data_IF_176536611009
#
_entry.id   IF_176536611009
#
_cell.length_a   1.000
_cell.length_b   1.000
_cell.length_c   1.000
_cell.angle_alpha   90.00
_cell.angle_beta   90.00
_cell.angle_gamma   90.00
#
_symmetry.space_group_name_H-M   'P 1'
#
loop_
_entity.id
_entity.type
_entity.pdbx_description
1 polymer ?
#
# COMPACT_ATOMS: atom_id res chain seq x y z
N UNK A 1 47.65 48.84 18.83
CA UNK A 1 47.30 47.68 19.95
C UNK A 1 46.15 47.53 20.07
N UNK A 2 45.58 46.62 19.86
CA UNK A 2 43.84 45.93 20.24
C UNK A 2 43.51 45.33 19.14
N UNK A 3 43.67 44.12 19.16
CA UNK A 3 42.96 42.97 18.43
C UNK A 3 41.27 43.17 18.72
N UNK A 4 40.26 42.94 17.38
CA UNK A 4 39.42 43.19 18.02
C UNK A 4 38.48 41.74 17.14
N UNK A 5 39.05 40.90 17.79
CA UNK A 5 38.12 39.48 17.70
C UNK A 5 36.27 39.50 17.56
N UNK A 6 35.45 39.05 16.41
CA UNK A 6 34.50 39.24 16.18
C UNK A 6 34.30 37.55 15.81
N UNK A 7 33.47 36.82 16.81
CA UNK A 7 33.24 35.54 16.61
C UNK A 7 31.91 35.14 15.50
N UNK A 8 32.23 34.26 14.71
CA UNK A 8 31.57 33.96 13.45
C UNK A 8 30.47 33.33 14.50
N UNK A 9 28.97 33.48 14.71
CA UNK A 9 28.18 32.42 15.37
C UNK A 9 27.68 32.14 14.34
N UNK A 10 28.05 30.76 14.06
CA UNK A 10 27.63 29.28 12.92
C UNK A 10 26.57 29.12 13.45
N UNK A 11 25.47 29.70 13.63
CA UNK A 11 24.24 29.06 13.93
C UNK A 11 23.97 28.07 12.91
N UNK A 12 24.39 26.78 13.36
CA UNK A 12 23.36 25.51 12.86
C UNK A 12 22.39 24.99 13.50
N UNK A 13 21.38 25.65 12.17
CA UNK A 13 20.11 25.37 12.27
C UNK A 13 19.89 24.19 11.97
N UNK A 14 20.18 23.17 12.81
CA UNK A 14 19.62 21.20 12.26
C UNK A 14 18.25 21.49 12.16
N UNK A 15 17.99 21.85 10.99
CA UNK A 15 16.13 21.48 10.87
C UNK A 15 16.05 19.99 11.24
N UNK A 16 15.84 19.73 12.54
CA UNK A 16 15.37 18.34 12.91
C UNK A 16 14.13 17.70 11.94
N UNK A 17 14.66 16.99 10.65
CA UNK A 17 13.33 16.44 10.08
C UNK A 17 12.90 15.48 11.05
N UNK A 18 11.92 16.25 11.26
CA UNK A 18 10.66 15.33 12.32
C UNK A 18 10.27 14.67 11.71
N UNK A 19 10.70 13.23 11.61
CA UNK A 19 10.52 12.09 11.32
C UNK A 19 9.01 11.51 11.99
N UNK A 20 8.08 12.23 11.25
CA UNK A 20 6.38 12.27 12.26
C UNK A 20 6.59 10.18 11.60
N UNK A 21 6.98 9.41 12.31
CA UNK A 21 6.62 8.07 12.18
C UNK A 21 4.94 7.89 12.38
N UNK A 22 4.13 7.60 11.21
CA UNK A 22 2.87 6.84 11.36
C UNK A 22 3.31 5.53 11.25
N UNK A 23 3.00 4.28 12.05
CA UNK A 23 3.15 2.95 11.72
C UNK A 23 3.09 2.70 10.58
N UNK A 24 1.91 3.22 9.83
CA UNK A 24 0.75 3.06 8.54
C UNK A 24 1.81 3.92 7.53
N UNK A 25 2.09 3.39 6.47
CA UNK A 25 2.50 4.52 5.45
C UNK A 25 1.54 4.84 4.50
N UNK A 26 0.92 5.96 4.41
CA UNK A 26 -0.37 6.31 3.43
C UNK A 26 -0.04 7.00 2.12
N UNK A 27 1.40 7.55 2.33
CA UNK A 27 1.94 8.64 1.35
C UNK A 27 1.52 8.31 -0.56
N UNK A 28 1.03 7.24 -0.48
CA UNK A 28 0.63 6.43 -2.02
C UNK A 28 -0.77 6.50 -1.84
N UNK A 29 -1.62 6.42 -0.58
CA UNK A 29 -3.19 6.23 -0.68
C UNK A 29 -3.17 4.73 -0.79
N UNK A 30 -2.16 3.33 -0.25
CA UNK A 30 -2.28 2.27 -0.32
C UNK A 30 -2.73 1.61 1.50
N UNK A 31 -2.76 2.72 2.09
CA UNK A 31 -2.71 1.84 3.60
C UNK A 31 -4.22 1.24 3.62
N UNK A 32 -3.76 -0.38 4.41
CA UNK A 32 -5.02 -1.20 4.45
C UNK A 32 -6.14 -1.51 3.39
N UNK A 33 -4.47 -1.96 2.03
CA UNK A 33 -4.85 -2.32 0.54
C UNK A 33 -4.23 -3.56 0.41
N UNK A 34 -3.76 -4.38 -0.12
CA UNK A 34 -3.11 -5.62 -0.91
C UNK A 34 -1.82 -5.59 -1.08
N UNK A 35 -1.17 -4.06 -1.07
CA UNK A 35 -0.02 -3.63 -0.81
C UNK A 35 0.66 -3.62 0.46
N UNK A 36 2.08 -3.39 0.16
CA UNK A 36 3.13 -3.30 1.44
C UNK A 36 2.85 -1.89 1.79
N UNK A 37 1.95 -1.43 3.66
CA UNK A 37 1.59 -0.35 3.71
C UNK A 37 2.35 0.49 5.37
N UNK A 38 3.40 -1.14 5.43
CA UNK A 38 3.45 -0.32 7.16
C UNK A 38 5.26 0.58 6.31
N UNK A 39 5.45 1.82 7.48
CA UNK A 39 6.44 2.50 7.43
C UNK A 39 7.49 1.42 7.93
N UNK A 40 8.22 1.18 6.99
CA UNK A 40 9.71 0.64 7.09
C UNK A 40 10.78 1.03 8.17
N UNK A 41 10.81 2.42 8.10
CA UNK A 41 11.85 2.80 9.24
C UNK A 41 11.07 2.67 10.74
N UNK A 42 10.17 2.65 11.15
CA UNK A 42 9.55 2.73 12.37
C UNK A 42 9.77 1.28 12.49
N UNK A 43 9.18 0.27 11.80
CA UNK A 43 9.17 -1.24 11.51
C UNK A 43 10.57 -1.77 12.37
N UNK A 44 11.50 -1.21 11.46
CA UNK A 44 12.89 -1.43 11.65
C UNK A 44 13.47 -0.54 13.36
N UNK A 45 13.31 0.19 13.10
CA UNK A 45 13.48 1.44 14.68
C UNK A 45 13.01 1.09 15.78
N UNK A 46 11.77 0.03 15.86
CA UNK A 46 11.34 -0.48 16.82
C UNK A 46 11.17 -1.93 16.72
N UNK A 47 11.79 -2.70 15.92
CA UNK A 47 12.71 -3.73 15.29
C UNK A 47 11.55 -4.95 15.55
N UNK A 48 10.21 -4.53 14.76
CA UNK A 48 8.95 -5.61 14.74
C UNK A 48 9.57 -6.44 13.57
N UNK A 49 9.78 -7.74 14.15
CA UNK A 49 9.85 -9.02 13.54
C UNK A 49 8.10 -9.74 12.82
N UNK A 50 6.90 -9.52 13.32
CA UNK A 50 5.98 -9.62 13.30
C UNK A 50 4.83 -9.07 13.73
N UNK A 51 3.72 -8.83 13.03
CA UNK A 51 2.90 -8.41 13.67
C UNK A 51 1.31 -9.21 13.89
N UNK A 52 0.85 -9.71 14.52
CA UNK A 52 -0.54 -10.86 14.21
C UNK A 52 -1.91 -10.33 15.01
N UNK A 53 -2.74 -10.79 14.82
CA UNK A 53 -4.06 -10.78 15.17
C UNK A 53 -5.04 -11.65 15.49
N UNK A 54 -6.62 -11.74 15.87
CA UNK A 54 -7.58 -12.47 15.45
C UNK A 54 -8.74 -11.64 14.77
N UNK A 55 -9.54 -11.79 14.55
CA UNK A 55 -10.55 -11.58 14.10
C UNK A 55 -12.02 -11.57 14.70
N UNK A 56 -12.60 -10.60 15.29
CA UNK A 56 -14.03 -10.95 15.37
C UNK A 56 -15.30 -9.85 15.02
N UNK A 57 -15.70 -10.23 14.98
CA UNK A 57 -16.97 -9.77 14.37
C UNK A 57 -18.74 -9.42 15.56
N UNK A 58 -18.95 -8.13 14.70
CA UNK A 58 -20.47 -7.96 15.05
C UNK A 58 -21.31 -7.09 13.88
N UNK A 59 -22.31 -7.16 14.52
CA UNK A 59 -23.39 -6.31 13.81
C UNK A 59 -23.65 -4.83 14.45
N UNK A 60 -23.72 -3.85 13.95
CA UNK A 60 -24.66 -2.66 14.75
C UNK A 60 -25.27 -3.08 15.69
N UNK A 61 -25.34 -2.65 17.09
CA UNK A 61 -26.02 -3.23 18.61
C UNK A 61 -26.12 -4.68 19.36
N UNK A 62 -25.20 -5.02 18.48
CA UNK A 62 -25.27 -6.76 18.97
C UNK A 62 -23.55 -6.71 19.62
N UNK A 63 -23.56 -7.95 20.40
CA UNK A 63 -22.62 -8.61 20.88
C UNK A 63 -21.05 -8.86 19.68
N UNK A 64 -19.68 -8.74 20.39
CA UNK A 64 -18.77 -9.20 19.21
C UNK A 64 -18.55 -10.95 19.90
N UNK A 65 -18.08 -11.55 18.79
CA UNK A 65 -17.95 -13.00 18.38
C UNK A 65 -17.09 -13.12 17.92
N UNK A 66 -16.02 -13.66 18.65
CA UNK A 66 -14.95 -14.49 18.04
C UNK A 66 -14.42 -15.35 16.71
N UNK A 67 -13.70 -15.18 16.25
CA UNK A 67 -13.64 -16.10 14.83
C UNK A 67 -12.30 -17.09 14.91
N UNK A 68 -12.42 -18.15 14.43
CA UNK A 68 -11.11 -19.07 14.45
C UNK A 68 -9.71 -17.78 12.91
N UNK A 69 -10.52 -16.62 12.74
CA UNK A 69 -9.71 -15.99 11.53
C UNK A 69 -8.95 -15.04 12.06
N UNK A 70 -7.81 -15.12 11.45
CA UNK A 70 -6.65 -14.05 12.29
C UNK A 70 -5.96 -13.97 10.62
N UNK A 71 -4.88 -12.62 10.87
CA UNK A 71 -3.82 -12.27 9.93
C UNK A 71 -2.36 -12.01 11.07
N UNK A 72 -1.58 -12.40 10.10
CA UNK A 72 -0.14 -12.01 10.32
C UNK A 72 0.66 -11.49 9.31
N UNK A 73 1.75 -10.16 9.85
CA UNK A 73 2.24 -9.65 8.98
C UNK A 73 3.90 -10.10 9.43
N UNK A 74 4.89 -9.80 8.61
CA UNK A 74 6.23 -10.37 8.67
C UNK A 74 6.92 -10.04 7.97
N UNK A 75 8.07 -9.15 8.53
CA UNK A 75 8.94 -8.00 8.36
C UNK A 75 10.59 -8.43 8.16
N UNK A 76 11.18 -8.22 7.38
CA UNK A 76 12.20 -8.35 7.77
C UNK A 76 13.29 -7.01 8.36
N UNK A 77 14.65 -7.18 8.88
CA UNK A 77 15.34 -6.28 9.46
C UNK A 77 15.92 -4.84 8.88
N UNK A 78 15.13 -4.85 7.41
CA UNK A 78 15.29 -3.42 6.83
C UNK A 78 13.95 -2.72 7.48
N UNK A 79 12.92 -3.70 8.15
CA UNK A 79 11.45 -3.07 8.03
C UNK A 79 10.57 -3.42 7.04
N UNK A 80 11.29 -3.93 5.81
CA UNK A 80 10.05 -4.26 4.76
C UNK A 80 9.02 -5.41 5.04
N UNK A 81 7.76 -5.33 4.88
CA UNK A 81 6.66 -6.26 4.46
C UNK A 81 7.18 -7.36 3.67
N UNK A 82 7.32 -9.11 4.33
CA UNK A 82 8.14 -10.10 3.41
C UNK A 82 7.13 -11.24 2.91
N UNK A 83 5.77 -11.43 4.18
CA UNK A 83 4.61 -11.97 3.92
C UNK A 83 4.22 -11.51 4.76
N UNK A 84 2.89 -12.04 4.05
CA UNK A 84 0.93 -11.68 4.83
C UNK A 84 0.91 -13.12 4.60
N UNK A 85 0.17 -13.26 6.07
CA UNK A 85 -0.94 -14.82 5.88
C UNK A 85 -1.73 -14.41 6.45
N UNK A 86 -3.18 -14.80 5.88
CA UNK A 86 -4.38 -14.44 5.82
C UNK A 86 -5.55 -15.85 6.25
N UNK A 87 -6.53 -16.16 7.32
CA UNK A 87 -7.15 -17.13 7.38
C UNK A 87 -8.30 -16.74 6.94
N UNK A 88 -9.15 -17.00 6.00
CA UNK A 88 -10.93 -16.80 5.31
C UNK A 88 -11.65 -18.20 5.46
N UNK A 89 -13.15 -17.11 5.51
CA UNK A 89 -13.64 -19.03 5.56
C UNK A 89 -14.30 -19.21 3.98
N UNK A 90 -14.02 -20.37 3.48
CA UNK A 90 -14.24 -21.38 2.65
C UNK A 90 -15.29 -21.78 2.31
N UNK A 91 -15.40 -22.36 0.99
CA UNK A 91 -16.71 -23.36 1.04
C UNK A 91 -16.97 -24.21 1.77
N UNK A 92 -16.02 -24.82 2.26
CA UNK A 92 -15.47 -25.80 3.31
C UNK A 92 -14.22 -25.76 3.97
N UNK A 93 -14.56 -25.58 5.25
CA UNK A 93 -13.57 -25.08 5.93
C UNK A 93 -13.01 -23.80 6.16
N UNK A 94 -11.99 -23.99 6.56
CA UNK A 94 -11.16 -22.53 6.52
C UNK A 94 -9.90 -22.66 5.47
N UNK A 95 -9.38 -21.56 5.04
CA UNK A 95 -8.30 -21.21 3.86
C UNK A 95 -7.20 -20.18 4.33
N UNK A 96 -6.35 -20.56 4.06
CA UNK A 96 -5.53 -19.54 4.06
C UNK A 96 -4.64 -18.93 2.76
N UNK A 97 -5.21 -17.80 2.91
CA UNK A 97 -4.02 -16.77 1.73
C UNK A 97 -2.68 -15.98 2.41
N UNK A 98 -2.15 -16.31 1.16
CA UNK A 98 -0.66 -15.94 1.64
C UNK A 98 -0.30 -14.78 0.72
N UNK A 99 0.42 -13.95 0.68
CA UNK A 99 1.42 -13.07 0.01
C UNK A 99 3.02 -12.79 0.27
N UNK A 100 3.77 -12.57 -0.58
CA UNK A 100 5.04 -13.00 -0.66
C UNK A 100 5.22 -11.64 -1.13
N UNK A 101 6.43 -10.55 -1.05
CA UNK A 101 6.76 -9.61 -1.46
C UNK A 101 8.02 -9.22 -1.41
N UNK A 102 9.27 -9.11 -2.13
CA UNK A 102 10.61 -9.14 -2.60
C UNK A 102 10.95 -7.42 -3.53
N UNK A 103 11.87 -7.50 -2.56
CA UNK A 103 12.65 -6.17 -3.14
C UNK A 103 14.08 -6.14 -3.69
N UNK A 104 14.19 -5.02 -4.05
CA UNK A 104 15.67 -5.01 -5.03
C UNK A 104 16.58 -4.30 -3.65
N UNK A 105 17.84 -4.20 -3.96
CA UNK A 105 19.11 -3.40 -3.40
C UNK A 105 18.56 -1.95 -3.02
N UNK A 106 17.16 -1.19 -3.37
CA UNK A 106 17.08 0.19 -3.17
C UNK A 106 15.57 0.38 -2.48
N UNK A 107 15.12 -1.18 -1.87
CA UNK A 107 13.98 -0.79 -1.36
C UNK A 107 12.16 -1.31 -2.35
N UNK A 108 12.83 -1.19 -3.76
CA UNK A 108 11.44 -1.05 -4.71
C UNK A 108 11.35 -2.85 -4.96
N UNK A 109 9.50 -3.19 -4.87
CA UNK A 109 8.87 -4.05 -4.80
C UNK A 109 9.28 -4.95 -6.53
N UNK A 110 9.94 -6.24 -6.37
CA UNK A 110 10.45 -6.78 -7.42
C UNK A 110 9.24 -8.02 -7.84
N UNK A 111 8.86 -8.34 -6.69
CA UNK A 111 8.04 -9.61 -6.88
C UNK A 111 6.59 -9.49 -5.60
N UNK A 112 5.33 -9.30 -6.44
CA UNK A 112 4.09 -9.84 -5.69
C UNK A 112 3.37 -11.00 -5.73
N UNK A 113 4.14 -12.29 -5.10
CA UNK A 113 3.24 -13.36 -5.35
C UNK A 113 2.13 -13.84 -4.16
N UNK A 114 1.17 -14.38 -5.07
CA UNK A 114 0.21 -15.00 -4.32
C UNK A 114 -0.20 -16.68 -5.06
N UNK A 115 -1.17 -16.77 -4.38
CA UNK A 115 -2.19 -18.07 -4.42
C UNK A 115 -3.54 -17.76 -4.85
N UNK A 116 -3.78 -18.19 -5.93
CA UNK A 116 -5.64 -18.73 -6.35
C UNK A 116 -5.58 -20.05 -6.67
N UNK A 117 -6.86 -20.25 -6.90
CA UNK A 117 -7.15 -22.19 -6.73
C UNK A 117 -6.15 -22.77 -8.16
N UNK A 118 -5.49 -22.17 -9.15
CA UNK A 118 -4.56 -22.44 -9.69
C UNK A 118 -3.17 -22.91 -9.40
N UNK A 119 -3.17 -22.23 -8.20
CA UNK A 119 -1.45 -22.63 -7.44
C UNK A 119 -0.98 -20.86 -7.54
N UNK A 120 0.45 -20.73 -7.49
CA UNK A 120 0.86 -19.83 -7.44
C UNK A 120 1.24 -18.90 -8.44
N UNK A 121 1.04 -17.59 -8.09
CA UNK A 121 1.22 -16.71 -8.98
C UNK A 121 2.19 -15.04 -8.45
N UNK A 122 2.82 -14.62 -9.50
CA UNK A 122 3.42 -13.36 -9.53
C UNK A 122 3.31 -12.70 -10.17
N UNK A 123 3.39 -10.69 -9.71
CA UNK A 123 3.60 -9.86 -10.48
C UNK A 123 5.14 -9.47 -10.50
N UNK A 124 5.90 -9.65 -11.23
CA UNK A 124 7.35 -9.02 -11.73
C UNK A 124 7.61 -7.69 -11.83
N UNK A 125 8.41 -7.10 -11.35
CA UNK A 125 8.42 -5.75 -11.95
C UNK A 125 10.04 -5.52 -12.16
N UNK A 126 10.27 -4.80 -12.99
CA UNK A 126 12.01 -4.32 -13.51
C UNK A 126 11.71 -2.90 -13.33
N UNK A 127 12.58 -1.72 -12.88
CA UNK A 127 12.69 -0.80 -12.87
C UNK A 127 13.86 -0.16 -13.58
N UNK A 128 14.16 1.02 -14.37
CA UNK A 128 15.11 1.42 -14.83
C UNK A 128 15.97 2.44 -13.69
N UNK A 129 17.14 3.25 -13.95
CA UNK A 129 18.39 3.49 -12.98
C UNK A 129 16.91 4.65 -11.84
N UNK A 130 16.01 5.36 -12.38
CA UNK A 130 15.18 6.64 -11.68
C UNK A 130 14.04 5.58 -11.01
N UNK A 131 14.11 4.49 -11.08
CA UNK A 131 13.15 3.58 -9.88
C UNK A 131 11.71 3.39 -10.62
N UNK A 132 12.11 3.92 -12.07
CA UNK A 132 10.73 3.66 -12.37
C UNK A 132 10.08 2.40 -13.21
N UNK A 133 8.86 1.94 -13.14
CA UNK A 133 8.54 0.57 -13.70
C UNK A 133 8.85 0.49 -15.31
N UNK A 134 9.45 0.01 -16.00
CA UNK A 134 9.78 -0.66 -17.35
C UNK A 134 8.91 -1.43 -18.00
N UNK A 135 8.98 -2.73 -16.92
CA UNK A 135 8.46 -3.90 -17.13
C UNK A 135 7.80 -4.27 -16.06
N UNK A 136 6.29 -5.14 -16.79
CA UNK A 136 5.71 -5.49 -15.80
C UNK A 136 5.12 -6.57 -16.11
N UNK A 137 4.83 -8.01 -15.20
CA UNK A 137 5.58 -9.59 -15.88
C UNK A 137 4.34 -10.53 -14.78
N UNK A 138 3.31 -10.54 -15.28
CA UNK A 138 2.50 -11.74 -14.87
C UNK A 138 2.67 -13.70 -15.13
N UNK A 139 3.30 -14.02 -14.29
CA UNK A 139 3.80 -15.10 -13.81
C UNK A 139 2.93 -15.96 -13.53
N UNK A 140 2.87 -17.70 -13.66
CA UNK A 140 2.93 -18.89 -12.69
C UNK A 140 3.82 -19.38 -12.51
N UNK A 141 3.70 -19.93 -11.17
CA UNK A 141 4.79 -20.14 -10.36
C UNK A 141 4.49 -21.50 -9.97
N UNK A 142 5.15 -22.99 -10.00
CA UNK A 142 5.19 -24.08 -9.65
C UNK A 142 5.52 -24.24 -8.40
N UNK A 143 5.10 -24.61 -7.27
CA UNK A 143 5.85 -24.99 -5.84
C UNK A 143 6.23 -26.12 -5.73
N UNK A 144 7.54 -26.24 -5.51
CA UNK A 144 7.98 -26.97 -5.39
C UNK A 144 7.81 -28.48 -4.44
N UNK A 145 7.40 -27.49 -3.02
CA UNK A 145 6.84 -28.65 -2.23
C UNK A 145 5.04 -28.69 -2.45
N UNK A 146 4.81 -29.29 -1.23
CA UNK A 146 2.68 -29.74 -1.44
C UNK A 146 2.49 -28.69 -0.39
N UNK A 147 3.07 -27.73 0.10
CA UNK A 147 2.65 -26.53 1.38
C UNK A 147 1.61 -25.37 0.37
N UNK A 148 0.07 -25.42 0.55
CA UNK A 148 -0.24 -24.52 0.26
C UNK A 148 -0.08 -23.09 0.59
N UNK A 149 1.07 -22.72 1.49
CA UNK A 149 1.13 -21.61 2.49
C UNK A 149 2.59 -21.48 2.64
N UNK A 150 3.70 -22.55 1.99
CA UNK A 150 4.90 -22.21 2.33
C UNK A 150 5.50 -22.19 0.86
N UNK A 151 5.87 -21.10 0.32
CA UNK A 151 6.27 -21.23 -1.22
C UNK A 151 7.35 -21.91 -1.40
N UNK A 152 7.95 -22.62 -1.98
CA UNK A 152 9.04 -22.97 -2.34
C UNK A 152 9.44 -22.82 -4.22
N UNK A 153 9.98 -22.10 -4.47
CA UNK A 153 10.33 -21.36 -5.80
C UNK A 153 10.34 -22.63 -6.86
N UNK A 154 9.56 -23.22 -7.95
CA UNK A 154 9.83 -23.95 -8.37
C UNK A 154 10.21 -22.92 -9.93
N UNK A 155 9.34 -24.45 -11.11
CA UNK A 155 9.56 -23.44 -12.81
C UNK A 155 8.77 -22.14 -12.59
N UNK A 156 9.14 -21.20 -13.22
CA UNK A 156 8.22 -20.09 -13.50
C UNK A 156 7.94 -20.28 -14.84
N UNK A 157 6.95 -19.35 -14.69
CA UNK A 157 6.38 -19.39 -16.51
C UNK A 157 5.61 -18.27 -16.54
N UNK A 158 5.93 -17.34 -18.01
CA UNK A 158 5.48 -15.67 -18.06
C UNK A 158 4.48 -16.02 -19.30
N UNK A 159 3.46 -15.61 -18.62
CA UNK A 159 2.27 -15.80 -19.16
C UNK A 159 2.22 -14.37 -19.94
N UNK A 160 2.43 -13.53 -19.63
CA UNK A 160 1.96 -11.85 -20.35
C UNK A 160 3.03 -11.04 -19.61
N UNK A 161 3.42 -10.10 -20.24
CA UNK A 161 4.10 -8.56 -19.67
C UNK A 161 3.77 -7.50 -20.64
N UNK A 162 3.74 -6.19 -19.69
CA UNK A 162 3.80 -5.23 -20.34
C UNK A 162 5.33 -4.55 -20.32
N UNK A 163 5.81 -3.88 -20.84
CA UNK A 163 6.83 -2.78 -21.18
C UNK A 163 6.09 -1.38 -20.99
N UNK A 164 7.10 -0.20 -20.24
CA UNK A 164 6.93 1.09 -20.72
C UNK A 164 8.27 1.74 -20.81
N UNK A 165 7.55 2.84 -21.60
CA UNK A 165 8.80 4.04 -21.82
C UNK A 165 8.22 5.33 -21.19
N UNK A 166 9.28 6.39 -21.41
CA UNK A 166 9.10 7.80 -20.40
C UNK A 166 9.24 8.65 -21.02
N UNK A 167 8.44 9.90 -21.31
CA UNK A 167 8.92 11.12 -21.17
C UNK A 167 8.43 12.45 -19.58
N UNK A 168 9.68 13.15 -19.73
CA UNK A 168 9.20 14.21 -18.54
C UNK A 168 9.10 15.62 -19.61
N UNK A 169 8.21 15.98 -18.46
CA UNK A 169 7.54 17.47 -18.97
C UNK A 169 7.61 18.24 -17.99
N UNK A 170 7.59 19.66 -17.77
CA UNK A 170 7.95 20.50 -16.66
C UNK A 170 6.34 20.41 -15.84
N UNK A 171 6.71 19.56 -14.31
CA UNK A 171 5.47 19.49 -13.64
C UNK A 171 4.48 18.07 -14.30
N UNK A 172 5.22 17.38 -14.94
CA UNK A 172 4.35 16.59 -15.68
C UNK A 172 4.96 15.40 -16.34
N UNK A 173 4.81 13.62 -16.24
CA UNK A 173 5.69 12.86 -16.57
C UNK A 173 4.72 11.85 -17.56
N UNK A 174 4.89 11.67 -18.47
CA UNK A 174 4.21 10.55 -19.11
C UNK A 174 4.56 9.32 -19.42
N UNK A 175 4.24 8.41 -19.19
CA UNK A 175 4.03 7.08 -19.73
C UNK A 175 3.40 6.11 -20.25
N UNK A 176 4.16 5.72 -21.98
CA UNK A 176 3.53 4.97 -22.55
C UNK A 176 3.20 3.14 -22.20
N UNK A 177 2.84 2.60 -22.52
CA UNK A 177 2.73 1.49 -22.08
C UNK A 177 2.18 0.24 -23.36
N UNK A 178 2.89 -0.49 -23.47
CA UNK A 178 3.07 -1.52 -24.77
C UNK A 178 2.66 -2.98 -24.13
N UNK A 179 1.78 -3.19 -24.65
CA UNK A 179 1.35 -4.80 -24.45
C UNK A 179 2.81 -6.01 -24.84
N UNK A 180 2.19 -7.58 -24.47
CA UNK A 180 3.45 -8.19 -25.16
C UNK A 180 4.02 -8.32 -26.14
N UNK A 181 3.08 -7.68 -27.94
CA UNK A 181 3.73 -8.20 -28.43
C UNK A 181 4.59 -6.09 -28.98
N UNK A 182 4.57 -5.72 -28.25
CA UNK A 182 5.66 -4.37 -28.18
C UNK A 182 4.41 -3.24 -29.15
N UNK A 183 3.08 -3.34 -28.85
CA UNK A 183 2.13 -2.27 -29.47
C UNK A 183 1.93 -1.33 -28.11
N UNK A 184 2.07 -0.19 -28.69
CA UNK A 184 1.18 0.58 -27.52
C UNK A 184 0.15 1.11 -27.24
N UNK A 185 -0.42 0.78 -25.91
CA UNK A 185 -2.15 0.52 -25.96
C UNK A 185 -2.80 1.55 -24.54
N UNK A 186 -2.12 1.86 -23.99
CA UNK A 186 -2.57 2.95 -22.76
C UNK A 186 -1.06 4.13 -22.59
N UNK A 187 -1.86 5.51 -22.62
CA UNK A 187 -0.93 6.69 -21.78
C UNK A 187 -1.22 6.88 -20.51
N UNK A 188 -0.19 7.05 -19.40
CA UNK A 188 -0.46 7.14 -17.99
C UNK A 188 -0.37 9.19 -17.90
N UNK A 189 -0.30 10.33 -17.99
CA UNK A 189 -0.23 11.29 -17.64
C UNK A 189 -0.15 11.05 -15.89
N UNK A 190 1.12 12.01 -15.49
CA UNK A 190 1.05 11.88 -13.58
C UNK A 190 1.40 13.65 -14.07
N UNK A 191 0.75 14.29 -12.84
CA UNK A 191 1.39 15.64 -12.81
C UNK A 191 1.55 15.91 -11.19
N UNK A 192 2.73 16.85 -10.99
CA UNK A 192 3.00 17.46 -10.24
C UNK A 192 2.57 18.75 -9.66
N UNK A 193 2.77 19.25 -8.38
CA UNK A 193 2.72 20.30 -8.04
C UNK A 193 3.83 21.39 -7.78
N UNK A 194 4.56 22.13 -6.85
CA UNK A 194 5.34 22.63 -6.82
C UNK A 194 6.78 21.95 -6.14
N UNK A 195 5.91 21.30 -5.05
CA UNK A 195 6.64 20.69 -3.83
C UNK A 195 6.74 18.94 -4.83
N UNK A 196 6.40 18.53 -5.69
CA UNK A 196 6.36 17.80 -6.02
C UNK A 196 5.90 16.87 -5.99
N UNK A 197 4.51 16.70 -4.97
CA UNK A 197 3.42 15.55 -4.66
C UNK A 197 2.46 15.75 -6.15
N UNK A 198 1.98 14.36 -6.39
CA UNK A 198 1.00 14.01 -7.64
C UNK A 198 -0.12 14.70 -6.70
N UNK A 199 -0.55 15.54 -7.95
CA UNK A 199 -1.86 16.06 -7.77
C UNK A 199 -3.02 15.41 -8.82
N UNK A 200 -2.80 14.41 -9.92
CA UNK A 200 -3.27 14.04 -10.78
C UNK A 200 -2.23 12.84 -11.36
N UNK A 201 -3.48 11.89 -11.87
CA UNK A 201 -3.26 10.86 -12.87
C UNK A 201 -4.10 10.56 -13.80
N UNK A 202 -3.89 10.61 -14.95
CA UNK A 202 -4.87 10.32 -16.14
C UNK A 202 -4.32 9.22 -16.88
N UNK A 203 -4.83 7.46 -17.21
CA UNK A 203 -4.75 7.11 -17.88
C UNK A 203 -5.93 7.04 -19.38
N UNK A 204 -5.14 6.78 -20.44
CA UNK A 204 -6.16 6.81 -21.44
C UNK A 204 -5.77 5.66 -22.45
N UNK A 205 -6.87 4.91 -22.76
CA UNK A 205 -6.44 3.92 -23.73
C UNK A 205 -6.04 4.09 -24.98
N UNK A 206 -5.52 4.02 -25.99
CA UNK A 206 -5.10 4.34 -27.38
C UNK A 206 -6.07 3.83 -28.38
N UNK A 207 -6.37 2.96 -28.24
CA UNK A 207 -7.61 2.42 -29.29
C UNK A 207 -9.00 2.50 -28.63
N UNK A 208 -9.51 2.94 -27.58
CA UNK A 208 -10.79 3.44 -27.42
C UNK A 208 -11.07 4.74 -26.60
N UNK A 209 -11.81 5.38 -26.58
CA UNK A 209 -12.13 6.72 -25.58
C UNK A 209 -12.06 6.53 -24.23
N UNK A 210 -11.87 5.13 -23.74
CA UNK A 210 -11.56 4.62 -21.89
C UNK A 210 -10.34 5.45 -21.22
N UNK A 211 -11.11 6.07 -20.81
CA UNK A 211 -10.31 7.31 -19.64
C UNK A 211 -10.69 6.96 -18.21
N UNK A 212 -9.68 7.22 -17.33
CA UNK A 212 -9.41 6.90 -15.87
C UNK A 212 -8.20 8.03 -15.20
N UNK A 213 -9.15 8.71 -14.94
CA UNK A 213 -8.64 10.14 -13.74
C UNK A 213 -8.55 9.51 -12.31
N UNK A 214 -7.18 10.16 -11.84
CA UNK A 214 -7.09 9.95 -10.42
C UNK A 214 -6.94 11.26 -9.63
N UNK A 215 -7.64 11.82 -8.90
CA UNK A 215 -6.73 13.41 -8.47
C UNK A 215 -6.65 13.20 -7.05
N UNK A 216 -5.59 13.64 -6.42
CA UNK A 216 -4.93 13.23 -5.07
C UNK A 216 -5.54 14.86 -4.35
N UNK A 217 -5.40 14.93 -3.08
CA UNK A 217 -5.78 16.36 -2.72
C UNK A 217 -4.84 15.84 -0.80
N UNK A 218 -4.48 16.99 -0.67
CA UNK A 218 -3.55 16.84 0.55
C UNK A 218 -4.30 18.03 1.66
N UNK A 219 -3.42 17.49 3.01
CA UNK A 219 -3.72 18.45 4.51
C UNK A 219 -2.87 19.82 3.89
N UNK A 220 -3.24 20.41 5.24
CA UNK A 220 -2.45 21.60 5.40
C UNK A 220 -0.80 20.83 6.56
N UNK A 221 -0.70 20.08 6.59
CA UNK A 221 0.57 19.14 6.72
C UNK A 221 1.08 18.38 5.47
N UNK A 222 0.85 18.50 4.23
CA UNK A 222 0.95 17.31 3.42
C UNK A 222 0.32 16.16 3.00
N UNK A 223 -0.05 15.84 4.14
CA UNK A 223 -0.56 14.61 3.83
C UNK A 223 -1.80 14.02 3.27
N UNK A 224 -1.99 12.98 2.10
CA UNK A 224 -2.63 12.52 1.60
C UNK A 224 -3.68 12.28 1.91
N UNK A 225 -5.02 13.61 1.76
CA UNK A 225 -6.45 13.86 2.22
C UNK A 225 -7.42 12.90 1.52
N UNK A 226 -7.36 12.76 0.07
CA UNK A 226 -8.54 12.27 -0.58
C UNK A 226 -7.91 11.94 -1.90
N UNK A 227 -8.32 11.02 -2.63
CA UNK A 227 -8.04 10.31 -3.64
C UNK A 227 -9.96 10.24 -4.35
N UNK A 228 -9.54 10.44 -5.03
CA UNK A 228 -11.02 10.29 -6.17
C UNK A 228 -10.85 9.56 -7.74
N UNK A 229 -11.49 8.87 -7.86
CA UNK A 229 -11.03 7.91 -9.23
C UNK A 229 -12.66 8.24 -9.89
N UNK A 230 -12.25 8.73 -11.47
CA UNK A 230 -13.20 8.43 -12.14
C UNK A 230 -12.77 7.73 -13.80
N UNK A 231 -13.46 6.74 -13.83
CA UNK A 231 -13.13 5.89 -15.27
C UNK A 231 -14.37 5.93 -16.08
N UNK A 232 -14.07 6.26 -17.42
CA UNK A 232 -15.31 6.23 -18.84
C UNK A 232 -15.24 4.78 -19.29
N UNK A 233 -14.02 3.99 -19.11
CA UNK A 233 -14.47 2.71 -19.65
C UNK A 233 -15.63 1.37 -19.80
N UNK A 234 -16.79 1.91 -18.76
CA UNK A 234 -17.82 1.27 -19.13
C UNK A 234 -18.75 2.08 -18.33
N UNK A 235 -18.86 2.75 -18.37
CA UNK A 235 -20.52 3.63 -18.31
C UNK A 235 -18.78 4.84 -17.00
N UNK A 236 -20.13 5.97 -16.18
CA UNK A 236 -18.95 6.61 -15.54
C UNK A 236 -19.13 6.24 -14.12
N UNK A 237 -18.07 5.77 -13.34
CA UNK A 237 -17.92 4.68 -11.97
C UNK A 237 -16.56 5.82 -11.42
N UNK A 238 -17.27 6.29 -9.68
CA UNK A 238 -16.64 7.00 -9.69
C UNK A 238 -16.19 6.76 -7.95
N UNK A 239 -14.83 6.76 -7.82
CA UNK A 239 -14.74 5.76 -6.30
C UNK A 239 -13.92 7.24 -5.85
N UNK A 240 -14.24 7.22 -4.41
CA UNK A 240 -13.65 8.41 -3.34
C UNK A 240 -12.87 7.29 -1.97
N UNK A 241 -11.89 8.06 -1.70
CA UNK A 241 -11.19 7.75 -0.71
C UNK A 241 -11.17 9.25 0.02
N UNK A 242 -11.31 8.87 1.59
CA UNK A 242 -11.09 9.91 2.37
C UNK A 242 -10.36 9.42 3.45
N UNK A 243 -9.18 9.91 3.70
CA UNK A 243 -8.15 9.52 4.66
C UNK A 243 -8.14 10.85 6.39
N UNK A 244 -8.14 10.79 7.69
CA UNK A 244 -8.00 11.09 8.41
C UNK A 244 -6.77 10.33 9.69
N UNK A 245 -6.58 11.66 10.31
CA UNK A 245 -5.06 11.93 10.50
C UNK A 245 -5.46 12.16 12.23
N UNK A 246 -4.72 11.86 13.44
CA UNK A 246 -4.74 12.37 14.22
C UNK A 246 -4.01 12.87 14.59
N UNK A 247 -3.68 13.92 15.82
CA UNK A 247 -2.81 15.25 16.06
C UNK A 247 -1.70 14.56 16.40
N UNK A 248 -0.87 13.54 16.26
CA UNK A 248 0.38 13.03 15.63
C UNK A 248 0.80 12.56 14.24
N UNK A 249 -0.01 13.32 13.12
CA UNK A 249 -0.29 12.40 12.05
C UNK A 249 -0.26 10.65 11.97
N UNK A 250 -0.73 10.26 12.67
CA UNK A 250 -1.61 8.79 12.66
C UNK A 250 -2.94 8.51 11.75
N UNK A 251 -2.46 7.81 10.62
CA UNK A 251 -3.66 7.34 10.12
C UNK A 251 -4.75 6.98 11.06
N UNK A 252 -5.96 7.30 11.64
CA UNK A 252 -6.88 6.61 12.52
C UNK A 252 -7.91 6.32 11.41
N UNK A 253 -8.01 6.88 10.69
CA UNK A 253 -9.71 6.53 9.33
C UNK A 253 -9.55 6.62 7.79
N UNK A 254 -10.24 5.95 7.52
CA UNK A 254 -10.42 5.18 5.77
C UNK A 254 -11.58 5.09 5.12
N UNK A 255 -12.42 6.34 4.82
CA UNK A 255 -13.55 6.03 4.12
C UNK A 255 -13.55 5.61 2.84
N UNK A 256 -14.59 4.85 2.14
CA UNK A 256 -14.43 4.66 0.60
C UNK A 256 -15.99 5.24 0.25
N UNK A 257 -16.06 5.41 -0.90
CA UNK A 257 -17.45 6.07 -1.39
C UNK A 257 -17.38 5.48 -2.75
N UNK A 258 -18.44 4.75 -3.23
CA UNK A 258 -18.76 3.72 -4.64
C UNK A 258 -19.80 5.00 -4.96
N UNK A 259 -19.75 5.80 -6.89
CA UNK A 259 -20.69 6.38 -7.10
C UNK A 259 -21.43 7.75 -6.20
N UNK A 260 -20.89 8.34 -4.78
CA UNK A 260 -21.26 9.11 -3.86
C UNK A 260 -22.02 8.29 -2.60
N UNK A 261 -22.00 6.72 -2.72
CA UNK A 261 -22.53 6.46 -1.68
C UNK A 261 -21.73 6.08 -0.50
N UNK A 262 -22.37 5.82 0.51
CA UNK A 262 -20.58 6.15 1.87
C UNK A 262 -21.00 4.20 1.89
N UNK A 263 -19.94 3.40 1.38
CA UNK A 263 -19.24 1.45 1.11
C UNK A 263 -18.83 1.17 2.27
N UNK A 264 -18.00 1.75 3.04
CA UNK A 264 -16.75 1.16 4.00
C UNK A 264 -16.34 1.87 4.77
N UNK A 265 -16.18 1.80 6.21
CA UNK A 265 -15.16 2.72 6.82
C UNK A 265 -14.10 1.72 7.68
N UNK A 266 -12.67 1.91 7.39
CA UNK A 266 -11.61 1.45 8.34
C UNK A 266 -11.21 2.13 9.18
N UNK A 267 -11.13 2.23 10.41
CA UNK A 267 -10.32 2.70 11.79
C UNK A 267 -9.40 2.12 12.52
N UNK A 268 -8.56 2.65 12.62
CA UNK A 268 -7.12 2.21 13.48
C UNK A 268 -7.32 2.70 14.64
N UNK A 269 -7.03 2.01 15.68
CA UNK A 269 -6.68 2.00 17.15
C UNK A 269 -4.88 1.84 17.82
N UNK A 270 -4.50 2.81 18.14
CA UNK A 270 -3.53 2.82 18.33
C UNK A 270 -2.99 2.25 20.36
N UNK A 271 -2.37 1.86 20.53
CA UNK A 271 -1.83 1.82 21.95
C UNK A 271 -1.26 3.22 22.30
N UNK A 272 -2.26 3.85 23.22
CA UNK A 272 -2.02 5.44 23.65
C UNK A 272 -0.29 5.23 24.74
N UNK A 273 0.37 4.79 25.00
CA UNK A 273 1.80 4.45 25.59
C UNK A 273 2.74 4.32 24.57
N UNK A 274 2.00 3.50 23.48
CA UNK A 274 3.64 2.85 22.73
C UNK A 274 3.06 3.72 20.87
N UNK A 275 1.74 4.16 20.73
CA UNK A 275 1.22 4.25 19.57
C UNK A 275 1.64 3.14 18.70
N UNK A 276 1.68 1.81 19.20
CA UNK A 276 1.79 0.84 18.09
C UNK A 276 0.09 0.27 17.79
N UNK A 277 -0.09 -0.53 16.52
CA UNK A 277 -1.54 -0.52 16.42
C UNK A 277 -2.10 -1.52 17.55
N UNK A 278 -3.62 -1.59 17.65
CA UNK A 278 -4.13 -2.70 18.82
C UNK A 278 -5.27 -3.41 17.82
N UNK A 279 -6.10 -2.24 17.14
CA UNK A 279 -7.46 -2.36 16.83
C UNK A 279 -7.21 -2.12 15.29
N UNK A 280 -7.94 -3.09 13.87
CA UNK A 280 -8.26 -2.21 12.87
C UNK A 280 -9.33 -3.01 12.53
N UNK A 281 -10.06 -2.02 12.45
CA UNK A 281 -12.09 -2.37 12.42
C UNK A 281 -12.49 -1.85 11.15
N UNK A 282 -12.88 -2.87 10.51
CA UNK A 282 -13.68 -2.75 9.15
C UNK A 282 -15.13 -2.87 9.43
N UNK A 283 -15.96 -1.53 8.41
CA UNK A 283 -17.42 -1.32 9.10
C UNK A 283 -18.01 -1.49 7.59
N UNK A 284 -19.27 -2.14 7.16
CA UNK A 284 -19.52 -1.89 5.96
C UNK A 284 -20.85 -1.29 6.08
N UNK A 285 -21.27 -0.33 5.42
CA UNK A 285 -22.26 0.92 6.27
C UNK A 285 -23.69 0.45 5.76
N UNK A 286 -23.88 -0.03 4.76
CA UNK A 286 -25.28 -0.67 4.63
C UNK A 286 -25.46 -1.65 5.37
N UNK A 287 -24.94 -2.73 5.91
CA UNK A 287 -25.30 -4.02 6.63
C UNK A 287 -24.78 -3.83 8.25
N UNK A 288 -24.23 -2.74 8.29
CA UNK A 288 -24.01 -2.49 9.90
C UNK A 288 -22.89 -3.70 10.12
N UNK A 289 -22.37 -4.51 9.31
CA UNK A 289 -21.66 -5.71 9.73
C UNK A 289 -20.24 -4.82 10.12
N UNK A 290 -19.35 -5.42 11.52
CA UNK A 290 -18.06 -4.93 11.74
C UNK A 290 -17.39 -5.91 11.57
N UNK A 291 -15.78 -5.58 11.41
CA UNK A 291 -15.20 -6.80 11.49
C UNK A 291 -14.41 -5.95 12.23
N UNK A 292 -13.58 -6.83 13.21
CA UNK A 292 -12.50 -6.03 14.26
C UNK A 292 -11.36 -6.92 13.84
N UNK A 293 -9.80 -6.48 13.64
CA UNK A 293 -8.72 -7.05 13.64
C UNK A 293 -8.10 -7.14 14.79
N UNK A 294 -8.24 -7.48 16.71
CA UNK A 294 -7.17 -7.13 17.04
C UNK A 294 -5.56 -7.48 16.85
N UNK A 295 -4.73 -6.60 16.21
CA UNK A 295 -3.68 -6.35 15.88
C UNK A 295 -2.43 -6.31 16.47
N UNK A 296 -2.36 -6.79 17.88
CA UNK A 296 -1.96 -6.59 19.07
C UNK A 296 -0.59 -7.58 19.23
N UNK A 297 -0.41 -8.63 18.86
CA UNK A 297 0.46 -9.66 18.95
C UNK A 297 1.90 -9.42 18.46
N UNK A 298 2.72 -8.29 18.68
CA UNK A 298 3.87 -8.30 18.04
C UNK A 298 5.07 -9.42 18.82
N UNK A 299 6.23 -9.28 18.02
CA UNK A 299 7.27 -10.24 17.72
C UNK A 299 8.30 -8.96 17.34
N UNK A 300 9.68 -9.18 18.23
CA UNK A 300 10.63 -8.56 18.23
C UNK A 300 12.36 -8.94 17.64
N UNK A 301 12.72 -8.51 17.08
CA UNK A 301 14.37 -9.24 17.00
C UNK A 301 14.94 -8.88 17.89
N UNK A 302 15.92 -9.63 17.93
CA UNK A 302 16.88 -9.40 19.09
C UNK A 302 17.83 -7.93 18.22
#
# INVERSE_FOLDING_TARGET
MYKLIYLLFLTLCTIGDNTFGQLLDNSQGNALSDRPFFNEDLIRENKIKSISGDFTVKKVGDILRDTELGRTYFFNRKGQLVKSLETTQASIGLDTLVSYFEYNEAGDITAIRTKDHYGFYATIYKYDSLGRVIREEFRRNLNKNNSSFDLEIGKEFVVTYETSSYQEFDGQQKRTVYNSYGTPYKDVFTYYDEDGLITQKVERLQRTSGTKSTNYSYNEKGLLDTIKVVSSQSGIKKREYVFSYDEWNNLIKKEYYKNGEYITEERVLYDEETMMINYIMTQEVSTGYIMVLELSKYEFYD
#
